data_IF_600143756383
#
_entry.id   IF_600143756383
#
_cell.length_a   1.000
_cell.length_b   1.000
_cell.length_c   1.000
_cell.angle_alpha   90.00
_cell.angle_beta   90.00
_cell.angle_gamma   90.00
#
_symmetry.space_group_name_H-M   'P 1'
#
loop_
_entity.id
_entity.type
_entity.pdbx_description
1 polymer ?
#
# COMPACT_ATOMS: atom_id res chain seq x y z
N UNK A 1 12.00 -1.09 13.68
CA UNK A 1 10.96 0.34 13.53
C UNK A 1 10.60 0.31 12.35
N UNK A 2 9.75 0.82 12.10
CA UNK A 2 8.95 0.69 11.17
C UNK A 2 9.45 1.71 9.86
N UNK A 3 9.58 1.19 8.70
CA UNK A 3 10.42 2.09 7.80
C UNK A 3 9.97 2.88 7.38
N UNK A 4 8.82 2.93 7.73
CA UNK A 4 7.79 4.53 7.03
C UNK A 4 8.14 5.40 7.83
N UNK A 5 9.08 5.40 9.00
CA UNK A 5 8.63 6.83 9.64
C UNK A 5 10.17 7.27 9.96
N UNK A 6 10.92 6.79 8.59
CA UNK A 6 12.54 7.88 8.21
C UNK A 6 12.13 8.22 6.85
N UNK A 7 11.06 8.09 6.24
CA UNK A 7 10.44 8.91 4.93
C UNK A 7 9.86 10.26 5.43
N UNK A 8 10.73 11.44 4.69
CA UNK A 8 11.25 12.51 4.63
C UNK A 8 9.77 12.90 4.22
N UNK A 9 7.88 12.97 4.39
CA UNK A 9 7.05 13.57 3.68
C UNK A 9 7.22 14.32 2.48
N UNK A 10 7.66 15.57 3.04
CA UNK A 10 8.44 16.72 2.29
C UNK A 10 8.74 16.57 0.63
N UNK A 11 9.54 15.61 0.71
CA UNK A 11 10.07 15.00 -0.54
C UNK A 11 9.31 13.96 -1.00
N UNK A 12 8.20 14.33 -2.17
CA UNK A 12 7.37 14.19 -2.63
C UNK A 12 7.89 12.49 -3.89
N UNK A 13 9.27 12.48 -4.07
CA UNK A 13 10.42 11.28 -4.27
C UNK A 13 10.56 10.74 -3.67
N UNK A 14 11.17 11.07 -2.02
CA UNK A 14 11.14 10.03 -1.24
C UNK A 14 9.93 9.13 -0.83
N UNK A 15 8.76 9.65 -0.79
CA UNK A 15 7.35 9.12 -0.69
C UNK A 15 6.86 8.50 -1.56
N UNK A 16 6.71 8.57 -3.18
CA UNK A 16 6.47 7.67 -4.01
C UNK A 16 7.58 6.70 -4.14
N UNK A 17 9.33 6.80 -3.80
CA UNK A 17 9.95 5.49 -4.18
C UNK A 17 9.78 4.32 -2.73
N UNK A 18 9.14 5.16 -1.80
CA UNK A 18 9.01 4.12 -0.62
C UNK A 18 7.57 3.40 -0.67
N UNK A 19 6.52 3.91 -1.20
CA UNK A 19 5.51 3.59 -1.49
C UNK A 19 5.66 2.09 -2.65
N UNK A 20 5.86 2.91 -3.39
CA UNK A 20 6.41 1.80 -4.52
C UNK A 20 7.37 0.23 -4.20
N UNK A 21 8.13 0.71 -3.35
CA UNK A 21 9.01 -0.33 -2.63
C UNK A 21 7.87 -1.22 -1.63
N UNK A 22 7.04 -0.98 -1.39
CA UNK A 22 6.21 -1.39 -0.50
C UNK A 22 5.20 -2.25 -0.81
N UNK A 23 4.54 -1.47 -2.06
CA UNK A 23 3.89 -2.18 -3.59
C UNK A 23 4.13 -3.19 -3.82
N UNK A 24 5.99 -3.21 -4.15
CA UNK A 24 6.94 -4.41 -5.11
C UNK A 24 6.87 -5.73 -4.17
N UNK A 25 6.89 -5.44 -2.24
CA UNK A 25 6.58 -6.31 -1.97
C UNK A 25 5.69 -7.19 -1.47
N UNK A 26 4.63 -6.87 -2.04
CA UNK A 26 3.15 -7.89 -2.18
C UNK A 26 3.43 -8.61 -3.34
N UNK A 27 3.94 -8.03 -4.31
CA UNK A 27 4.42 -8.90 -5.55
C UNK A 27 4.81 -10.36 -5.32
N UNK A 28 5.92 -10.08 -4.11
CA UNK A 28 6.37 -11.45 -3.53
C UNK A 28 5.36 -12.27 -2.99
N UNK A 29 4.73 -11.64 -2.27
CA UNK A 29 3.38 -12.30 -1.10
C UNK A 29 2.39 -12.94 -2.70
N UNK A 30 2.16 -12.29 -3.44
CA UNK A 30 0.97 -12.82 -4.44
C UNK A 30 2.21 -14.24 -5.19
N UNK A 31 3.24 -14.17 -5.26
CA UNK A 31 4.00 -15.13 -6.53
C UNK A 31 3.97 -16.03 -5.48
N UNK A 32 4.03 -15.71 -4.30
CA UNK A 32 3.86 -16.72 -3.25
C UNK A 32 2.66 -17.37 -3.01
N UNK A 33 1.69 -16.78 -3.13
CA UNK A 33 0.26 -17.31 -3.26
C UNK A 33 0.16 -18.18 -4.40
N UNK A 34 0.45 -18.05 -5.70
CA UNK A 34 0.15 -18.59 -6.76
C UNK A 34 1.49 -19.94 -6.79
N UNK A 35 2.32 -20.13 -6.57
CA UNK A 35 2.95 -21.05 -6.20
C UNK A 35 2.76 -21.77 -5.03
N UNK A 36 1.99 -21.67 -4.04
CA UNK A 36 1.52 -22.28 -3.03
C UNK A 36 0.21 -23.24 -3.48
N UNK A 37 -0.49 -22.09 -4.44
CA UNK A 37 -1.85 -22.84 -4.93
C UNK A 37 -1.97 -22.99 -6.70
N UNK A 38 -0.78 -24.19 -7.41
CA UNK A 38 -0.61 -24.34 -8.74
C UNK A 38 -2.29 -25.04 -9.26
N UNK A 39 -2.54 -23.97 -10.48
CA UNK A 39 -3.78 -24.25 -10.76
C UNK A 39 -4.46 -26.12 -11.47
N UNK A 40 -5.24 -26.30 -10.17
CA UNK A 40 -6.47 -27.12 -10.69
C UNK A 40 -5.92 -28.72 -10.79
N UNK A 41 -4.88 -28.83 -11.44
CA UNK A 41 -4.62 -30.07 -11.80
C UNK A 41 -4.11 -31.81 -11.24
N UNK A 42 -3.70 -31.18 -9.76
CA UNK A 42 -2.66 -32.51 -8.72
C UNK A 42 -2.80 -31.96 -7.77
N UNK A 43 -3.53 -32.61 -6.99
CA UNK A 43 -4.38 -32.51 -5.53
C UNK A 43 -4.68 -31.05 -5.02
N UNK A 44 -6.13 -31.84 -4.07
CA UNK A 44 -6.50 -30.80 -2.99
C UNK A 44 -5.49 -30.35 -1.96
N UNK A 45 -4.57 -29.79 -1.89
CA UNK A 45 -4.17 -29.07 -0.81
C UNK A 45 -4.95 -28.24 0.32
N UNK A 46 -4.81 -29.11 1.47
CA UNK A 46 -6.12 -28.50 2.45
C UNK A 46 -5.07 -26.87 3.14
N UNK A 47 -4.48 -25.80 2.32
CA UNK A 47 -4.00 -24.78 1.81
C UNK A 47 -4.38 -23.53 2.93
N UNK A 48 -5.42 -24.17 4.06
CA UNK A 48 -6.11 -22.72 4.37
C UNK A 48 -4.84 -22.11 5.48
N UNK A 49 -4.20 -22.88 6.32
CA UNK A 49 -3.57 -22.16 7.18
C UNK A 49 -2.26 -21.40 6.14
N UNK A 50 -1.73 -21.86 5.26
CA UNK A 50 -1.04 -20.37 4.22
C UNK A 50 -1.83 -19.66 3.80
N UNK A 51 -3.36 -19.55 3.07
CA UNK A 51 -4.07 -18.79 2.75
C UNK A 51 -4.59 -17.89 3.85
N UNK A 52 -4.61 -18.39 4.84
CA UNK A 52 -4.64 -17.43 6.30
C UNK A 52 -3.79 -16.66 6.47
N UNK A 53 -2.36 -17.10 5.99
CA UNK A 53 -0.77 -16.54 6.82
C UNK A 53 -0.92 -15.47 5.53
N UNK A 54 -0.70 -15.94 4.48
CA UNK A 54 -0.84 -14.64 3.20
C UNK A 54 -1.15 -13.81 3.00
N UNK A 55 -2.91 -14.27 3.19
CA UNK A 55 -4.03 -12.91 3.37
C UNK A 55 -3.52 -12.08 4.62
N UNK A 56 -3.03 -12.90 5.70
CA UNK A 56 -2.80 -11.62 6.96
C UNK A 56 -1.71 -10.63 6.54
N UNK A 57 -0.75 -10.92 5.76
CA UNK A 57 0.23 -10.94 5.34
C UNK A 57 0.13 -9.44 4.38
N UNK A 58 -0.48 -9.39 3.33
CA UNK A 58 -1.22 -8.53 2.50
C UNK A 58 -2.07 -7.40 3.34
N UNK A 59 -2.88 -8.28 4.19
CA UNK A 59 -3.66 -7.17 5.19
C UNK A 59 -2.66 -6.00 5.47
N UNK A 60 -1.79 -6.47 6.28
CA UNK A 60 -0.69 -5.32 7.13
C UNK A 60 0.46 -5.19 6.61
N UNK A 61 0.63 -5.15 5.27
CA UNK A 61 1.22 -4.32 4.24
C UNK A 61 0.32 -3.47 3.53
N UNK A 62 -0.66 -3.56 3.35
CA UNK A 62 -1.38 -2.41 3.00
C UNK A 62 -1.86 -1.59 4.14
N UNK A 63 -2.26 -1.80 5.47
CA UNK A 63 -2.01 -0.90 6.60
C UNK A 63 -1.00 -0.17 6.43
N UNK A 64 0.29 -0.80 6.52
CA UNK A 64 2.09 -0.25 6.79
C UNK A 64 1.18 1.15 5.31
N UNK A 65 0.43 0.63 4.00
CA UNK A 65 0.95 1.86 2.70
C UNK A 65 -0.14 2.85 3.56
N UNK A 66 -1.19 2.50 3.78
CA UNK A 66 -1.99 3.44 4.11
C UNK A 66 -1.78 4.73 5.62
N UNK A 67 -0.98 3.46 6.33
CA UNK A 67 -0.58 4.74 7.67
C UNK A 67 1.05 5.44 6.75
N UNK A 68 1.69 4.92 6.06
CA UNK A 68 2.34 6.21 5.02
C UNK A 68 1.57 7.01 4.21
N UNK A 69 0.31 7.10 3.48
CA UNK A 69 -0.13 8.04 2.64
C UNK A 69 -0.85 9.14 3.82
N UNK A 70 -1.33 8.29 4.91
CA UNK A 70 -1.86 9.17 6.02
C UNK A 70 -1.35 9.92 6.74
N UNK A 71 -0.38 9.42 7.07
CA UNK A 71 1.11 10.45 7.87
C UNK A 71 1.43 11.21 7.26
N UNK A 72 2.19 11.05 5.93
CA UNK A 72 2.59 12.38 4.82
C UNK A 72 1.65 13.16 4.12
N UNK A 73 -0.02 12.81 4.24
CA UNK A 73 -1.08 13.72 3.64
C UNK A 73 -1.42 14.59 4.63
N UNK A 74 -1.44 13.98 6.69
CA UNK A 74 -1.29 15.11 7.61
C UNK A 74 -0.22 16.17 7.73
N UNK A 75 1.00 15.63 7.53
CA UNK A 75 2.44 16.63 7.88
C UNK A 75 2.16 17.69 6.45
N UNK A 76 2.06 16.96 5.47
CA UNK A 76 1.74 18.39 4.32
C UNK A 76 0.94 19.23 4.21
N UNK A 77 -0.17 19.30 5.18
CA UNK A 77 -1.80 19.71 5.25
C UNK A 77 -1.45 20.92 6.43
N UNK A 78 -0.64 20.02 7.27
CA UNK A 78 0.10 21.35 8.57
C UNK A 78 1.01 22.19 7.99
N UNK A 79 2.11 21.70 7.20
CA UNK A 79 3.04 22.61 6.87
C UNK A 79 2.60 23.69 5.57
N UNK A 80 0.99 23.14 4.78
CA UNK A 80 0.05 24.07 4.31
C UNK A 80 -0.21 24.95 5.01
N UNK A 81 -0.14 25.10 6.10
CA UNK A 81 -0.97 25.75 7.23
C UNK A 81 -0.14 27.13 7.78
N UNK A 82 1.50 26.77 7.91
CA UNK A 82 2.35 27.81 7.98
C UNK A 82 3.18 28.13 6.55
N UNK A 83 2.98 27.94 5.36
CA UNK A 83 3.35 28.62 4.16
C UNK A 83 2.57 29.61 3.78
N UNK A 84 3.08 31.11 3.59
CA UNK A 84 2.07 32.34 2.90
C UNK A 84 1.58 31.67 1.53
N UNK A 85 0.15 32.10 1.45
CA UNK A 85 -0.41 31.74 -0.14
C UNK A 85 0.72 32.95 -0.73
N UNK A 86 0.04 32.30 -2.34
CA UNK A 86 0.84 33.04 -3.77
C UNK A 86 2.33 32.75 -3.58
N UNK A 87 2.83 31.76 -2.58
CA UNK A 87 4.46 31.82 -2.49
C UNK A 87 4.64 30.54 -3.68
N UNK A 88 5.92 30.21 -4.58
CA UNK A 88 6.37 28.75 -5.16
C UNK A 88 6.02 27.96 -3.72
N UNK A 89 6.44 28.08 -2.83
CA UNK A 89 6.52 26.59 -1.94
C UNK A 89 5.14 26.41 -1.44
N UNK A 90 3.98 27.32 -1.60
CA UNK A 90 2.32 26.98 -0.96
C UNK A 90 1.53 26.12 -2.26
N UNK A 91 2.36 26.80 -3.62
CA UNK A 91 1.60 25.54 -4.65
C UNK A 91 2.92 24.17 -5.12
N UNK A 92 3.52 24.32 -4.67
CA UNK A 92 4.74 22.77 -4.24
C UNK A 92 4.13 21.81 -3.39
N UNK A 93 3.72 22.38 -2.41
CA UNK A 93 2.80 21.80 -1.10
C UNK A 93 1.66 21.51 -1.81
N UNK A 94 0.92 22.47 -1.93
CA UNK A 94 -0.36 22.16 -2.60
C UNK A 94 -0.07 21.04 -3.81
N UNK A 95 0.41 21.30 -4.57
CA UNK A 95 0.92 19.74 -5.58
C UNK A 95 0.92 18.56 -4.94
N UNK A 96 1.64 18.17 -3.92
CA UNK A 96 1.64 17.31 -3.15
C UNK A 96 1.18 16.53 -2.62
N UNK A 97 0.21 17.37 -1.49
CA UNK A 97 -0.65 17.24 -1.12
C UNK A 97 -1.72 16.43 -2.20
N UNK A 98 -1.56 16.84 -3.39
CA UNK A 98 -2.92 16.41 -4.43
C UNK A 98 -2.23 15.14 -4.98
N UNK A 99 -1.25 14.84 -4.70
CA UNK A 99 -0.45 13.39 -5.77
C UNK A 99 -0.71 12.51 -4.60
N UNK A 100 -0.46 12.84 -3.17
CA UNK A 100 -0.36 11.88 -1.99
C UNK A 100 -2.11 11.84 -1.95
N UNK A 101 -3.00 12.35 -2.39
CA UNK A 101 -4.48 11.99 -2.47
C UNK A 101 -4.46 11.10 -3.16
N UNK A 102 -4.25 11.03 -4.60
CA UNK A 102 -4.48 10.35 -5.96
C UNK A 102 -3.70 9.10 -5.04
N UNK A 103 -2.66 8.94 -4.45
CA UNK A 103 -2.35 7.59 -4.22
C UNK A 103 -2.96 6.57 -2.97
N UNK A 104 -4.34 7.95 -2.45
CA UNK A 104 -5.38 6.61 -1.60
C UNK A 104 -5.90 6.16 -2.23
N UNK A 105 -6.95 6.37 -3.39
CA UNK A 105 -7.48 5.85 -4.08
C UNK A 105 -6.85 4.88 -4.93
N UNK A 106 -5.57 5.33 -5.60
CA UNK A 106 -4.87 3.60 -5.89
C UNK A 106 -4.84 2.70 -5.14
N UNK A 107 -4.31 3.28 -3.47
CA UNK A 107 -4.27 1.78 -2.67
C UNK A 107 -6.02 1.37 -2.43
N UNK A 108 -6.64 2.01 -2.50
CA UNK A 108 -8.16 1.39 -2.50
C UNK A 108 -7.99 0.08 -3.52
N UNK A 109 -7.88 0.39 -4.87
CA UNK A 109 -8.07 -0.28 -5.79
C UNK A 109 -6.99 -1.27 -5.81
N UNK A 110 -5.90 -1.16 -5.41
CA UNK A 110 -4.85 -2.07 -5.60
C UNK A 110 -5.72 -3.15 -4.02
N UNK A 111 -5.65 -2.54 -3.35
CA UNK A 111 -6.47 -3.66 -2.11
C UNK A 111 -7.63 -4.49 -2.33
N UNK A 112 -8.67 -3.97 -3.35
CA UNK A 112 -9.42 -4.71 -3.95
C UNK A 112 -8.87 -6.02 -4.50
N UNK A 113 -8.69 -5.45 -5.59
CA UNK A 113 -7.50 -6.28 -6.63
C UNK A 113 -6.95 -7.46 -5.31
N UNK A 114 -5.83 -7.52 -4.49
CA UNK A 114 -5.54 -8.02 -3.92
C UNK A 114 -6.15 -8.85 -2.85
N UNK A 115 -7.20 -8.25 -2.62
CA UNK A 115 -8.53 -9.22 -1.55
C UNK A 115 -9.26 -9.79 -2.45
N UNK A 116 -9.63 -9.62 -3.52
CA UNK A 116 -10.37 -10.52 -4.88
C UNK A 116 -9.53 -11.71 -5.43
N UNK A 117 -8.01 -11.86 -5.28
CA UNK A 117 -7.18 -12.54 -6.13
C UNK A 117 -6.89 -13.73 -4.74
N UNK A 118 -6.93 -13.04 -3.58
CA UNK A 118 -6.81 -13.97 -2.25
C UNK A 118 -8.17 -14.87 -2.04
N UNK A 119 -9.03 -13.99 -2.57
CA UNK A 119 -10.81 -14.93 -2.42
C UNK A 119 -11.01 -15.74 -3.33
N UNK A 120 -10.23 -15.46 -4.43
CA UNK A 120 -10.44 -16.36 -6.01
C UNK A 120 -9.68 -17.61 -5.34
N UNK A 121 -8.63 -17.65 -4.99
CA UNK A 121 -7.45 -18.61 -4.96
C UNK A 121 -7.76 -19.54 -3.70
N UNK A 122 -8.54 -18.84 -2.65
CA UNK A 122 -8.29 -19.51 -1.29
C UNK A 122 -9.60 -19.95 -0.81
N UNK A 123 -10.68 -19.56 -1.38
CA UNK A 123 -12.08 -19.80 -1.45
C UNK A 123 -12.59 -18.64 -0.56
N UNK A 124 -13.81 -18.48 -0.26
CA UNK A 124 -14.43 -17.61 0.36
C UNK A 124 -14.18 -17.94 1.89
N UNK A 125 -12.91 -17.69 2.83
CA UNK A 125 -12.32 -17.27 3.47
C UNK A 125 -13.53 -16.95 4.55
N UNK A 126 -14.07 -16.29 4.32
CA UNK A 126 -15.80 -15.34 4.82
C UNK A 126 -16.32 -14.92 3.63
#
# INVERSE_FOLDING_TARGET
MSAIREVDCRDLAAFMNRLGALRKADDSVILELNDALPTQSFNPVNNRATCEQLGKKLVEQQKERLALIERCLAENERLKQTIPEGTIESRIVRNTIRQIRAEFEVEDVIGARTRKAVQERCGKIY
#
